data_IF_321235425880
#
_entry.id   IF_321235425880
#
_cell.length_a   1.000
_cell.length_b   1.000
_cell.length_c   1.000
_cell.angle_alpha   90.00
_cell.angle_beta   90.00
_cell.angle_gamma   90.00
#
_symmetry.space_group_name_H-M   'P 1'
#
loop_
_entity.id
_entity.type
_entity.pdbx_description
1 polymer ?
#
# COMPACT_ATOMS: atom_id res chain seq x y z
N UNK A 1 29.06 -27.09 -39.00
CA UNK A 1 28.65 -27.33 -38.00
C UNK A 1 30.26 -26.67 -36.85
N UNK A 2 29.83 -26.44 -35.88
CA UNK A 2 31.33 -25.44 -34.72
C UNK A 2 31.45 -26.63 -33.52
N UNK A 3 32.55 -27.20 -33.09
CA UNK A 3 33.05 -27.93 -32.15
C UNK A 3 34.12 -28.12 -32.32
N UNK A 4 34.67 -27.73 -30.81
CA UNK A 4 36.17 -28.49 -30.40
C UNK A 4 37.36 -27.04 -30.58
N UNK A 5 37.44 -26.80 -28.94
CA UNK A 5 38.80 -25.63 -28.44
C UNK A 5 38.97 -24.40 -29.25
N UNK A 6 39.66 -23.60 -28.00
CA UNK A 6 40.78 -23.17 -27.73
C UNK A 6 40.56 -21.71 -26.50
N UNK A 7 41.73 -21.57 -25.78
CA UNK A 7 42.07 -22.07 -24.86
C UNK A 7 42.13 -22.38 -23.51
N UNK A 8 43.15 -22.74 -22.47
CA UNK A 8 43.05 -22.31 -21.26
C UNK A 8 43.66 -20.64 -21.24
N UNK A 9 43.37 -19.92 -19.62
CA UNK A 9 43.93 -18.86 -19.24
C UNK A 9 43.71 -18.94 -17.62
N UNK A 10 44.74 -18.52 -17.09
CA UNK A 10 45.17 -18.87 -16.07
C UNK A 10 43.76 -18.75 -14.85
N UNK A 11 44.25 -19.34 -14.06
CA UNK A 11 43.07 -18.52 -12.25
C UNK A 11 43.95 -17.35 -11.74
N UNK A 12 43.27 -15.90 -12.32
CA UNK A 12 43.89 -14.53 -11.47
C UNK A 12 42.83 -14.14 -10.76
N UNK A 13 42.86 -14.51 -9.44
CA UNK A 13 42.15 -14.12 -8.54
C UNK A 13 41.31 -12.82 -8.56
N UNK A 14 40.12 -12.54 -9.28
CA UNK A 14 39.44 -11.64 -8.78
C UNK A 14 38.52 -12.07 -7.77
N UNK A 15 38.55 -11.46 -6.70
CA UNK A 15 37.93 -11.91 -5.42
C UNK A 15 36.30 -11.26 -5.57
N UNK A 16 35.42 -12.00 -6.32
CA UNK A 16 33.77 -11.83 -6.15
C UNK A 16 33.07 -11.42 -5.19
N UNK A 17 33.35 -10.39 -4.42
CA UNK A 17 32.45 -10.11 -2.95
C UNK A 17 31.17 -10.34 -3.68
N UNK A 18 30.54 -10.93 -4.10
CA UNK A 18 28.89 -11.44 -4.10
C UNK A 18 27.59 -10.61 -2.41
N UNK A 19 28.12 -9.34 -2.52
CA UNK A 19 27.22 -8.87 -1.39
C UNK A 19 25.70 -9.64 -1.95
N UNK A 20 25.21 -10.50 -0.63
CA UNK A 20 23.86 -10.53 -0.86
C UNK A 20 22.88 -9.42 -0.73
N UNK A 21 22.26 -8.48 -1.78
CA UNK A 21 21.35 -7.81 -2.21
C UNK A 21 20.01 -8.54 -1.48
N UNK A 22 20.07 -8.32 -0.10
CA UNK A 22 18.65 -8.26 0.88
C UNK A 22 17.34 -7.70 -0.15
N UNK A 23 17.27 -8.37 -1.18
CA UNK A 23 15.81 -7.56 -1.68
C UNK A 23 15.03 -7.97 -0.79
N UNK A 24 14.66 -7.02 0.02
CA UNK A 24 13.45 -6.63 0.74
C UNK A 24 11.71 -6.13 -0.12
N UNK A 25 11.59 -7.70 -0.42
CA UNK A 25 10.42 -7.66 -1.27
C UNK A 25 8.97 -7.00 -0.25
N UNK A 26 9.21 -5.92 0.08
CA UNK A 26 7.84 -4.74 0.37
C UNK A 26 6.72 -5.24 -0.34
N UNK A 27 6.07 -6.40 0.11
CA UNK A 27 4.62 -6.81 0.15
C UNK A 27 4.01 -5.33 0.15
N UNK A 28 3.73 -4.72 -1.35
CA UNK A 28 2.42 -3.84 -0.82
C UNK A 28 1.09 -4.15 -0.63
N UNK A 29 0.99 -3.74 0.53
CA UNK A 29 -0.47 -4.04 1.12
C UNK A 29 -1.20 -4.02 -0.02
N UNK A 30 -1.78 -5.61 -0.39
CA UNK A 30 -2.37 -5.91 -1.20
C UNK A 30 -3.58 -4.90 -1.34
N UNK A 31 -4.35 -4.63 -2.53
CA UNK A 31 -5.26 -3.90 -2.61
C UNK A 31 -6.15 -4.77 -2.58
N UNK A 32 -6.65 -5.04 -1.98
CA UNK A 32 -7.86 -5.98 -1.32
C UNK A 32 -9.19 -5.98 -1.89
N UNK A 33 -9.78 -4.73 -2.24
CA UNK A 33 -10.88 -4.20 -3.27
C UNK A 33 -11.02 -2.98 -3.11
N UNK A 34 -10.17 -2.01 -3.52
CA UNK A 34 -10.38 -0.76 -4.20
C UNK A 34 -11.70 -0.64 -4.53
N UNK A 35 -12.61 -0.93 -4.77
CA UNK A 35 -13.82 -1.03 -5.58
C UNK A 35 -14.81 -1.15 -4.75
N UNK A 36 -14.51 -2.30 -4.20
CA UNK A 36 -15.75 -2.12 -2.80
C UNK A 36 -15.25 -1.32 -1.78
N UNK A 37 -14.41 -1.30 -1.53
CA UNK A 37 -13.97 0.32 -0.55
C UNK A 37 -14.84 1.39 -1.46
N UNK A 38 -14.19 1.88 -2.35
CA UNK A 38 -15.40 2.94 -2.77
C UNK A 38 -16.51 3.56 -2.89
N UNK A 39 -17.26 2.07 -3.65
CA UNK A 39 -18.80 1.83 -3.36
C UNK A 39 -19.26 1.61 -2.22
N UNK A 40 -18.63 0.92 -1.04
CA UNK A 40 -19.02 1.22 0.47
C UNK A 40 -19.07 2.73 1.15
N UNK A 41 -17.87 3.16 0.98
CA UNK A 41 -17.97 4.63 1.38
C UNK A 41 -18.65 5.87 0.49
N UNK A 42 -19.03 5.62 -1.07
CA UNK A 42 -20.36 6.37 -1.28
C UNK A 42 -21.38 5.96 -1.36
N UNK A 43 -21.81 4.42 -1.03
CA UNK A 43 -23.09 4.31 -0.61
C UNK A 43 -23.58 4.93 0.85
N UNK A 44 -22.60 4.72 1.64
CA UNK A 44 -22.76 5.34 2.95
C UNK A 44 -22.98 7.23 3.42
N UNK A 45 -21.91 7.49 2.96
CA UNK A 45 -21.77 9.28 3.28
C UNK A 45 -21.23 9.91 1.78
N UNK A 46 -20.75 9.65 1.10
CA UNK A 46 -19.98 10.32 0.01
C UNK A 46 -20.49 10.35 -1.21
N UNK A 47 -21.81 10.12 -2.10
CA UNK A 47 -22.33 10.03 -3.62
C UNK A 47 -21.89 11.18 -4.48
N UNK A 48 -21.70 11.95 -3.78
CA UNK A 48 -21.33 13.31 -4.82
C UNK A 48 -19.80 14.17 -4.12
N UNK A 49 -19.50 14.27 -3.02
CA UNK A 49 -18.59 14.76 -2.59
C UNK A 49 -16.69 14.96 -3.26
N UNK A 50 -16.47 13.62 -3.56
CA UNK A 50 -15.22 13.31 -3.47
C UNK A 50 -14.95 12.46 -4.59
N UNK A 51 -13.32 12.60 -5.08
CA UNK A 51 -13.31 11.77 -6.32
C UNK A 51 -12.30 10.50 -5.33
N UNK A 52 -12.71 9.43 -6.78
CA UNK A 52 -12.15 8.24 -6.16
C UNK A 52 -10.77 8.47 -5.50
N UNK A 53 -9.87 9.18 -5.97
CA UNK A 53 -8.17 9.50 -5.66
C UNK A 53 -8.11 10.19 -4.39
N UNK A 54 -9.31 10.96 -4.15
CA UNK A 54 -9.08 11.31 -2.78
C UNK A 54 -9.47 10.77 -1.78
N UNK A 55 -10.71 9.59 -2.05
CA UNK A 55 -11.17 8.67 -1.04
C UNK A 55 -9.96 7.78 -1.31
N UNK A 56 -9.45 6.87 -1.54
CA UNK A 56 -8.27 5.70 -1.87
C UNK A 56 -7.32 6.43 -1.36
N UNK A 57 -7.09 8.04 -1.50
CA UNK A 57 -5.42 8.22 -0.68
C UNK A 57 -5.82 8.09 0.59
N UNK A 58 -7.38 8.65 1.42
CA UNK A 58 -7.33 8.52 2.64
C UNK A 58 -7.25 7.44 3.42
N UNK A 59 -7.67 6.03 2.26
CA UNK A 59 -7.92 4.98 2.61
C UNK A 59 -7.02 4.35 3.52
N UNK A 60 -6.04 4.41 1.69
CA UNK A 60 -4.42 3.81 2.03
C UNK A 60 -3.43 4.50 3.37
N UNK A 61 -3.96 6.10 3.60
CA UNK A 61 -3.41 6.48 4.53
C UNK A 61 -3.67 6.24 6.18
N UNK A 62 -4.76 5.77 6.48
CA UNK A 62 -6.00 5.10 6.98
C UNK A 62 -4.91 4.02 7.54
N UNK A 63 -4.93 2.95 6.37
CA UNK A 63 -4.06 1.74 6.38
C UNK A 63 -2.33 1.47 6.77
N UNK A 64 -1.48 2.57 6.52
CA UNK A 64 -0.52 3.33 6.52
C UNK A 64 -0.48 3.66 8.22
N UNK A 65 -1.42 3.93 8.69
CA UNK A 65 -1.71 4.20 10.43
C UNK A 65 -1.79 3.21 11.00
N UNK A 66 -2.54 2.23 10.88
CA UNK A 66 -3.47 1.00 10.98
C UNK A 66 -2.07 -0.22 12.12
N UNK A 67 -2.60 0.25 13.09
CA UNK A 67 -1.63 -0.40 14.28
C UNK A 67 -0.77 0.65 14.71
N UNK A 68 -0.95 1.84 14.57
CA UNK A 68 0.54 3.01 14.62
C UNK A 68 -0.44 3.72 15.53
N UNK A 69 -1.65 3.73 14.92
CA UNK A 69 -2.14 5.26 15.47
C UNK A 69 -3.91 4.15 16.41
N UNK A 70 -3.89 5.21 17.24
CA UNK A 70 -5.40 4.95 17.77
C UNK A 70 -6.94 4.88 17.11
N UNK A 71 -7.44 4.26 16.71
CA UNK A 71 -8.81 4.85 16.21
C UNK A 71 -9.27 5.81 16.09
N UNK A 72 -9.37 6.73 17.62
CA UNK A 72 -9.94 7.95 17.81
C UNK A 72 -8.48 8.96 16.80
N UNK A 73 -7.38 9.06 16.34
CA UNK A 73 -6.63 9.62 15.91
C UNK A 73 -6.51 9.24 14.36
N UNK A 74 -6.77 8.15 13.98
CA UNK A 74 -7.24 7.54 12.66
C UNK A 74 -8.94 8.31 12.06
N UNK A 75 -9.87 8.84 13.01
CA UNK A 75 -10.91 9.13 13.07
C UNK A 75 -10.83 10.39 12.46
N UNK A 76 -10.06 11.58 13.20
CA UNK A 76 -9.50 12.51 13.54
C UNK A 76 -8.92 13.13 12.08
N UNK A 77 -7.92 12.03 11.68
CA UNK A 77 -7.07 12.57 10.59
C UNK A 77 -7.75 12.88 9.46
N UNK A 78 -8.86 11.37 9.67
CA UNK A 78 -9.71 11.49 8.17
C UNK A 78 -10.45 12.49 8.12
N UNK A 79 -11.39 12.67 8.86
CA UNK A 79 -12.11 14.45 9.47
C UNK A 79 -11.42 15.66 9.27
N UNK A 80 -10.55 15.40 9.67
CA UNK A 80 -9.68 16.92 8.90
C UNK A 80 -8.93 17.05 7.33
N UNK A 81 -8.80 15.72 6.76
CA UNK A 81 -8.51 16.07 5.57
C UNK A 81 -9.45 16.03 4.72
N UNK A 82 -10.59 15.54 4.60
CA UNK A 82 -11.66 15.30 3.86
C UNK A 82 -12.29 16.31 4.29
N UNK A 83 -12.78 17.08 5.57
CA UNK A 83 -13.54 18.09 5.98
C UNK A 83 -14.86 17.99 6.58
N UNK A 84 -14.91 16.29 6.89
CA UNK A 84 -16.14 15.53 7.34
C UNK A 84 -16.44 15.47 8.51
N UNK A 85 -18.05 15.19 9.41
CA UNK A 85 -18.60 15.15 10.22
C UNK A 85 -17.17 13.35 10.57
N UNK A 86 -17.12 13.79 12.07
CA UNK A 86 -16.73 12.34 12.77
C UNK A 86 -17.06 11.06 12.21
N UNK A 87 -18.43 11.01 12.28
CA UNK A 87 -19.29 9.75 11.70
C UNK A 87 -18.95 9.56 10.51
N UNK A 88 -18.57 10.07 9.37
CA UNK A 88 -18.60 10.00 8.27
C UNK A 88 -16.79 9.62 8.05
N UNK A 89 -15.54 10.30 8.82
CA UNK A 89 -13.93 9.56 8.80
C UNK A 89 -14.42 7.98 9.42
N UNK A 90 -15.08 7.96 10.59
CA UNK A 90 -15.36 6.87 11.19
C UNK A 90 -15.57 5.34 9.85
N UNK A 91 -16.70 5.82 9.35
CA UNK A 91 -17.06 5.22 8.36
C UNK A 91 -16.25 4.93 7.22
N UNK A 92 -15.51 5.94 7.02
CA UNK A 92 -14.46 5.56 6.14
C UNK A 92 -13.22 4.98 6.46
N UNK A 93 -12.77 5.03 7.76
CA UNK A 93 -11.79 4.32 8.86
C UNK A 93 -12.44 2.61 8.95
N UNK A 94 -13.44 2.40 8.60
CA UNK A 94 -13.78 0.98 9.06
C UNK A 94 -14.05 0.01 7.86
N UNK A 95 -14.27 0.92 6.76
CA UNK A 95 -14.14 0.62 5.33
C UNK A 95 -12.98 0.56 4.80
N UNK A 96 -12.05 1.34 4.86
CA UNK A 96 -10.65 0.93 4.62
C UNK A 96 -9.63 -0.47 5.39
N UNK A 97 -10.15 -0.40 6.75
CA UNK A 97 -9.36 -1.55 7.33
C UNK A 97 -10.50 -3.02 6.41
N UNK A 98 -11.78 -2.95 6.25
CA UNK A 98 -12.12 -4.28 6.24
C UNK A 98 -12.12 -4.81 4.74
N UNK A 99 -12.13 -3.45 3.82
CA UNK A 99 -12.05 -4.04 1.97
C UNK A 99 -10.55 -3.48 1.33
N UNK A 100 -9.79 -2.57 2.14
CA UNK A 100 -8.52 -2.68 1.47
C UNK A 100 -7.72 -4.00 2.02
N UNK A 101 -8.11 -4.24 3.56
CA UNK A 101 -6.95 -5.15 3.83
C UNK A 101 -6.04 -4.88 5.33
N UNK A 102 -6.77 -3.62 6.47
CA UNK A 102 -5.97 -3.46 6.78
C UNK A 102 -6.54 -3.35 8.54
#
# INVERSE_FOLDING_TARGET
>A
MRLGLEQGVAVRWLSLLVAPALAVVTASPAHADDEGFLNRVRLDYFSRSFTDSQLLAEGYKVCSMSGRASDDQLINMVASDLGVSENGAMNVVVKAQVWLGC
#
